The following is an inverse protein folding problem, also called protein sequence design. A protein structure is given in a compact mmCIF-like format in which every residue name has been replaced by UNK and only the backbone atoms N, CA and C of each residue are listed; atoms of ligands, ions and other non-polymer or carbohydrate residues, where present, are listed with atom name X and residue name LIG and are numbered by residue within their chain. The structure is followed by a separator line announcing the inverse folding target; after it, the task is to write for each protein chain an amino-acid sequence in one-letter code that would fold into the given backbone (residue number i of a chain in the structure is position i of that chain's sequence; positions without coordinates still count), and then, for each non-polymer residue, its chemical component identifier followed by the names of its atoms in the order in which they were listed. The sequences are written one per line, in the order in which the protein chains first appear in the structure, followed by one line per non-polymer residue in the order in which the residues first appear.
data_IF_667156979689
#
_entry.id   IF_667156979689
#
_cell.length_a   1.000
_cell.length_b   1.000
_cell.length_c   1.000
_cell.angle_alpha   90.00
_cell.angle_beta   90.00
_cell.angle_gamma   90.00
#
_symmetry.space_group_name_H-M   'P 1'
#
loop_
_entity.id
_entity.type
_entity.pdbx_description
1 polymer ?
#
# COMPACT_ATOMS: atom_id res chain seq x y z
N UNK A 1 -12.65 7.60 4.92
CA UNK A 1 -11.07 8.60 4.56
C UNK A 1 -11.83 9.48 3.28
N UNK A 2 -11.09 10.61 3.39
CA UNK A 2 -11.46 11.67 2.72
C UNK A 2 -10.24 11.58 1.83
N UNK A 3 -10.85 12.15 0.63
CA UNK A 3 -9.79 12.62 -0.77
C UNK A 3 -9.59 14.07 -0.89
N UNK A 4 -8.34 14.15 -0.64
CA UNK A 4 -8.16 15.83 -1.01
C UNK A 4 -7.30 16.15 -2.29
N UNK A 5 -6.85 15.39 -3.16
CA UNK A 5 -6.54 15.65 -4.41
C UNK A 5 -6.75 14.77 -5.36
N UNK A 6 -7.04 15.15 -6.70
CA UNK A 6 -7.28 14.28 -7.83
C UNK A 6 -7.45 14.81 -8.94
N UNK A 7 -6.03 15.22 -9.68
CA UNK A 7 -5.33 15.63 -10.77
C UNK A 7 -4.34 15.14 -10.90
N UNK A 8 -4.22 13.48 -11.29
CA UNK A 8 -3.33 12.93 -11.80
C UNK A 8 -2.46 12.23 -10.90
N UNK A 9 -0.97 11.57 -10.31
CA UNK A 9 -0.10 10.97 -9.20
C UNK A 9 0.39 12.36 -9.02
N UNK A 10 0.57 11.90 -7.70
CA UNK A 10 -0.17 11.11 -6.67
C UNK A 10 -1.38 11.71 -6.44
N UNK A 11 -2.69 10.14 -5.94
CA UNK A 11 -4.28 10.62 -5.33
C UNK A 11 -3.48 10.81 -4.23
N UNK A 12 -4.40 12.01 -3.00
CA UNK A 12 -3.68 11.97 -1.97
C UNK A 12 -5.51 11.82 -1.17
N UNK A 13 -5.07 10.96 -0.36
CA UNK A 13 -6.30 11.21 0.96
C UNK A 13 -5.55 11.09 2.29
N UNK A 14 -6.60 11.22 3.35
CA UNK A 14 -6.47 11.14 4.48
C UNK A 14 -7.47 10.16 5.28
N UNK A 15 -6.57 9.33 5.94
CA UNK A 15 -7.62 8.03 6.88
C UNK A 15 -6.89 8.59 8.47
N UNK A 16 -8.48 7.84 9.30
CA UNK A 16 -7.75 7.83 11.26
C UNK A 16 -7.00 6.59 10.67
N UNK A 17 -5.57 6.74 11.83
CA UNK A 17 -4.95 5.55 11.59
C UNK A 17 -5.29 4.42 11.99
N UNK A 18 -6.13 4.53 13.27
CA UNK A 18 -6.91 2.69 13.32
C UNK A 18 -7.51 2.18 12.40
N UNK A 19 -7.84 2.97 11.22
CA UNK A 19 -9.12 2.36 10.66
C UNK A 19 -8.20 1.72 8.88
N UNK A 20 -7.33 2.20 8.76
CA UNK A 20 -6.32 2.43 7.69
C UNK A 20 -5.13 1.13 8.08
N UNK A 21 -4.32 1.34 9.23
CA UNK A 21 -2.74 0.87 9.76
C UNK A 21 -3.04 -1.20 10.15
N UNK A 22 -4.31 -1.17 10.90
CA UNK A 22 -4.65 -2.89 10.80
C UNK A 22 -4.28 -3.26 9.41
N UNK A 23 -5.21 -3.00 8.42
CA UNK A 23 -5.12 -3.23 6.93
C UNK A 23 -3.82 -3.42 6.01
N UNK A 24 -3.54 -2.38 6.73
CA UNK A 24 -1.51 -2.69 5.97
C UNK A 24 -1.20 -3.45 6.64
N UNK A 25 -1.04 -3.93 8.25
CA UNK A 25 0.20 -4.22 9.07
C UNK A 25 0.22 -5.47 8.31
N UNK A 26 -0.78 -6.19 7.81
CA UNK A 26 -0.67 -7.77 7.18
C UNK A 26 -0.10 -7.67 6.10
N UNK A 27 0.29 -6.46 5.42
CA UNK A 27 1.03 -6.73 3.70
C UNK A 27 -0.39 -6.67 2.75
N UNK A 28 0.25 -6.41 1.51
CA UNK A 28 -0.98 -6.62 -0.11
C UNK A 28 -1.23 -8.20 0.29
N UNK A 29 -2.45 -8.54 -0.54
CA UNK A 29 -2.95 -9.59 -0.71
C UNK A 29 -1.81 -10.19 -1.53
N UNK A 30 -1.63 -11.69 -1.67
CA UNK A 30 -1.00 -11.95 -2.60
C UNK A 30 -1.78 -12.30 -3.81
N UNK A 31 -1.20 -11.84 -5.09
CA UNK A 31 -1.39 -11.93 -6.79
C UNK A 31 -1.88 -13.65 -6.44
N UNK A 32 -2.83 -13.53 -6.65
CA UNK A 32 -3.35 -15.46 -7.29
C UNK A 32 -3.07 -15.41 -8.40
N UNK A 33 -2.31 -15.01 -9.42
CA UNK A 33 -2.06 -15.28 -10.88
C UNK A 33 -0.83 -16.24 -10.72
N UNK A 34 -0.93 -17.15 -12.03
CA UNK A 34 0.57 -17.58 -12.22
C UNK A 34 1.93 -16.95 -12.41
N UNK A 35 3.13 -17.93 -12.32
CA UNK A 35 4.10 -16.90 -12.55
C UNK A 35 4.06 -16.70 -14.29
N UNK A 36 4.53 -15.27 -14.39
CA UNK A 36 4.54 -14.58 -15.79
C UNK A 36 5.94 -14.88 -16.01
N UNK A 37 6.43 -14.87 -17.03
CA UNK A 37 7.65 -15.07 -17.85
C UNK A 37 7.31 -13.67 -18.99
N UNK A 38 7.95 -12.79 -19.01
CA UNK A 38 8.31 -11.99 -19.65
C UNK A 38 9.88 -11.57 -20.16
N UNK A 39 9.67 -11.09 -21.24
CA UNK A 39 11.11 -10.99 -22.21
C UNK A 39 12.59 -10.77 -21.51
N UNK A 40 12.27 -9.67 -20.50
CA UNK A 40 12.87 -9.32 -19.36
C UNK A 40 12.87 -9.36 -17.89
N UNK A 41 11.38 -10.21 -17.59
CA UNK A 41 11.47 -10.39 -16.22
C UNK A 41 10.80 -11.54 -15.79
N UNK A 42 11.25 -11.59 -14.75
CA UNK A 42 9.81 -12.92 -13.75
C UNK A 42 9.19 -12.72 -12.80
N UNK A 43 7.83 -12.81 -13.10
CA UNK A 43 6.89 -12.51 -11.94
C UNK A 43 6.23 -13.46 -11.39
N UNK A 44 7.11 -14.34 -10.36
CA UNK A 44 6.50 -15.51 -9.54
C UNK A 44 5.24 -15.20 -9.56
N UNK A 45 4.49 -16.67 -9.46
CA UNK A 45 3.03 -16.68 -9.13
C UNK A 45 3.16 -16.36 -7.22
N UNK A 46 2.09 -15.44 -7.20
CA UNK A 46 1.90 -15.49 -5.31
C UNK A 46 2.81 -13.93 -5.37
N UNK A 47 3.60 -13.23 -6.20
CA UNK A 47 4.19 -12.04 -5.73
C UNK A 47 3.57 -10.95 -5.36
N UNK A 48 4.20 -10.10 -4.23
CA UNK A 48 3.25 -9.24 -3.75
C UNK A 48 4.27 -8.19 -3.50
N UNK A 49 5.30 -7.91 -4.97
CA UNK A 49 5.83 -7.03 -5.20
C UNK A 49 7.12 -6.81 -3.67
N UNK A 50 8.16 -5.46 -4.04
CA UNK A 50 8.78 -5.27 -2.43
C UNK A 50 8.09 -4.46 -1.87
N UNK A 51 7.93 -5.01 -0.99
CA UNK A 51 6.85 -4.61 0.05
C UNK A 51 7.71 -4.48 1.28
N UNK A 52 7.48 -2.72 1.65
CA UNK A 52 8.64 -2.61 3.08
C UNK A 52 7.79 -1.88 4.22
N UNK A 53 7.15 -2.63 5.09
CA UNK A 53 6.37 -2.35 6.12
C UNK A 53 7.82 -2.72 7.58
N UNK A 54 7.33 -0.78 8.02
CA UNK A 54 7.93 -0.44 9.45
C UNK A 54 6.55 -0.84 10.74
N UNK A 55 6.64 -1.95 10.59
CA UNK A 55 5.78 -2.71 11.94
C UNK A 55 6.16 -1.62 13.26
N UNK A 56 7.34 -1.12 13.31
CA UNK A 56 7.86 -0.43 14.62
C UNK A 56 7.34 0.79 14.76
N UNK A 57 6.70 1.57 13.11
CA UNK A 57 6.48 2.74 13.37
C UNK A 57 4.90 2.67 13.17
N UNK A 58 4.65 1.63 12.82
CA UNK A 58 2.84 1.53 13.17
C UNK A 58 2.53 1.31 14.48
N UNK A 59 3.28 0.56 15.16
CA UNK A 59 2.84 0.30 16.38
C UNK A 59 2.94 1.54 17.70
N UNK A 60 3.75 2.05 17.30
CA UNK A 60 3.94 3.69 17.49
C UNK A 60 3.19 5.04 17.14
N UNK A 61 1.85 4.67 16.22
CA UNK A 61 1.21 5.02 15.50
C UNK A 61 -0.50 5.26 16.28
N UNK A 62 -0.61 6.92 17.19
CA UNK A 62 -2.02 6.70 17.97
C UNK A 62 -2.97 6.32 17.27
N UNK A 63 -4.17 5.80 17.27
CA UNK A 63 -5.22 5.39 16.48
C UNK A 63 -6.33 5.91 16.12
N UNK A 64 -5.62 7.30 16.81
CA UNK A 64 -6.98 8.60 16.25
C UNK A 64 -5.87 9.58 15.19
N UNK A 65 -4.44 9.22 15.43
CA UNK A 65 -3.51 10.30 14.21
C UNK A 65 -4.04 9.88 12.87
N UNK A 66 -4.56 11.34 12.47
CA UNK A 66 -4.79 11.19 10.74
C UNK A 66 -3.55 11.23 9.95
N UNK A 67 -3.22 9.97 8.92
CA UNK A 67 -2.30 10.02 7.98
C UNK A 67 -3.15 10.72 6.67
N UNK A 68 -1.46 11.10 5.91
CA UNK A 68 -2.35 11.15 4.45
C UNK A 68 -1.69 9.61 4.09
N UNK A 69 -2.00 9.57 3.13
CA UNK A 69 -1.80 8.42 1.71
C UNK A 69 -1.37 9.28 0.80
N UNK A 70 -0.26 8.93 -0.12
CA UNK A 70 -0.10 9.07 -1.41
C UNK A 70 0.20 7.99 -2.35
N UNK A 71 -1.22 7.90 -3.15
CA UNK A 71 -1.17 6.53 -4.50
C UNK A 71 -0.57 7.17 -5.62
N UNK A 72 0.79 6.58 -6.05
CA UNK A 72 1.27 6.94 -7.06
C UNK A 72 0.78 5.56 -7.98
N UNK A 73 0.82 6.12 -9.48
CA UNK A 73 0.77 5.35 -10.33
C UNK A 73 2.31 4.20 -10.63
N UNK A 74 2.36 3.37 -10.65
CA UNK A 74 3.51 2.48 -11.16
C UNK A 74 3.23 2.49 -12.99
N UNK A 75 4.07 3.74 -13.22
CA UNK A 75 4.44 3.54 -14.89
C UNK A 75 6.02 2.59 -15.13
#
# INVERSE_FOLDING_TARGET
MTQLLYSGYPNRYTAVAGDILPNISNGPPRHDGQTIIGDDYVMPGKWTGNVKIRRDKIAACPPDQILTIDVWDQS
#
